data_IF_291197099897
#
_entry.id   IF_291197099897
#
_cell.length_a   1.000
_cell.length_b   1.000
_cell.length_c   1.000
_cell.angle_alpha   90.00
_cell.angle_beta   90.00
_cell.angle_gamma   90.00
#
_symmetry.space_group_name_H-M   'P 1'
#
loop_
_entity.id
_entity.type
_entity.pdbx_description
1 polymer ?
#
# COMPACT_ATOMS: atom_id res chain seq x y z
N UNK A 1 14.19 16.78 13.15
CA UNK A 1 12.77 16.25 12.38
C UNK A 1 12.25 15.46 13.74
N UNK A 2 10.68 16.44 13.90
CA UNK A 2 9.86 15.58 14.81
C UNK A 2 8.44 15.11 14.23
N UNK A 3 8.51 14.09 14.27
CA UNK A 3 7.12 13.65 13.78
C UNK A 3 5.79 12.64 15.12
N UNK A 4 6.42 13.34 16.43
CA UNK A 4 5.44 12.75 17.06
C UNK A 4 6.01 11.48 17.92
N UNK A 5 4.66 10.77 19.06
CA UNK A 5 5.13 9.81 19.26
C UNK A 5 4.51 8.25 18.57
N UNK A 6 5.59 7.76 18.89
CA UNK A 6 5.82 6.17 17.96
C UNK A 6 6.18 6.28 16.56
N UNK A 7 7.38 6.63 16.05
CA UNK A 7 7.68 6.94 15.08
C UNK A 7 8.27 5.54 13.99
N UNK A 8 7.78 5.61 13.13
CA UNK A 8 8.09 4.53 12.45
C UNK A 8 8.65 4.98 10.75
N UNK A 9 10.07 4.93 11.23
CA UNK A 9 11.05 5.69 10.06
C UNK A 9 10.84 4.49 8.77
N UNK A 10 11.33 4.76 7.74
CA UNK A 10 11.42 4.11 6.29
C UNK A 10 12.38 4.87 5.24
N UNK A 11 13.49 4.70 5.27
CA UNK A 11 14.19 5.18 4.23
C UNK A 11 14.50 4.43 2.67
N UNK A 12 13.94 5.48 1.64
CA UNK A 12 14.10 5.22 0.21
C UNK A 12 14.59 6.04 -0.66
N UNK A 13 15.39 5.78 -1.63
CA UNK A 13 15.33 6.60 -2.85
C UNK A 13 14.00 6.42 -3.52
N UNK A 14 13.50 7.43 -3.09
CA UNK A 14 12.21 7.54 -3.77
C UNK A 14 11.66 8.13 -5.00
N UNK A 15 13.21 9.39 -4.56
CA UNK A 15 12.53 10.42 -5.82
C UNK A 15 13.84 10.10 -6.83
N UNK A 16 14.74 8.41 -6.93
CA UNK A 16 15.51 7.93 -7.57
C UNK A 16 16.80 9.31 -8.17
N UNK A 17 16.90 9.86 -6.95
CA UNK A 17 18.45 10.93 -7.55
C UNK A 17 19.39 10.60 -6.88
N UNK A 18 19.00 9.13 -6.19
CA UNK A 18 20.12 8.79 -5.46
C UNK A 18 20.77 8.73 -3.99
N UNK A 19 19.67 10.07 -3.37
CA UNK A 19 20.01 9.98 -1.79
C UNK A 19 18.76 9.44 -1.14
N UNK A 20 18.93 9.05 -0.20
CA UNK A 20 17.32 8.45 0.41
C UNK A 20 16.85 9.18 0.93
N UNK A 21 15.27 9.11 0.80
CA UNK A 21 14.37 10.30 1.52
C UNK A 21 13.89 9.32 3.01
N UNK A 22 13.21 10.16 3.44
CA UNK A 22 12.61 9.31 5.00
C UNK A 22 11.19 9.68 4.77
N UNK A 23 10.69 8.46 5.09
CA UNK A 23 8.84 8.34 5.42
C UNK A 23 9.05 7.83 6.79
N UNK A 24 7.51 8.34 7.38
CA UNK A 24 7.72 8.05 8.93
C UNK A 24 6.16 8.05 9.28
N UNK A 25 5.87 7.18 9.40
CA UNK A 25 4.15 6.93 10.13
C UNK A 25 4.61 7.26 11.96
N UNK A 26 3.08 8.08 12.38
CA UNK A 26 2.99 7.78 14.06
C UNK A 26 2.35 7.47 14.78
N UNK A 27 2.09 7.39 15.79
CA UNK A 27 0.72 7.51 16.87
C UNK A 27 -0.15 7.94 16.04
N UNK A 28 -0.69 8.86 15.84
CA UNK A 28 -1.97 9.44 15.48
C UNK A 28 -2.46 8.74 13.84
N UNK A 29 -1.80 8.73 13.30
CA UNK A 29 -1.69 7.60 11.49
C UNK A 29 -1.74 8.54 10.80
N UNK A 30 -0.68 9.78 11.63
CA UNK A 30 0.01 10.50 10.06
C UNK A 30 1.03 10.21 9.37
N UNK A 31 1.13 10.22 8.27
CA UNK A 31 1.98 9.58 7.26
C UNK A 31 3.37 10.60 6.93
N UNK A 32 4.70 10.83 7.43
CA UNK A 32 5.12 12.02 6.48
C UNK A 32 6.05 11.40 5.55
N UNK A 33 6.02 12.42 4.51
CA UNK A 33 7.49 12.04 4.13
C UNK A 33 8.40 13.88 3.50
N UNK A 34 9.90 12.94 4.03
CA UNK A 34 11.06 14.23 4.15
C UNK A 34 11.67 14.04 2.94
N UNK A 35 12.02 14.63 2.13
CA UNK A 35 12.61 14.47 0.95
C UNK A 35 14.13 14.90 1.26
N UNK A 36 15.22 14.46 0.99
CA UNK A 36 16.60 14.77 1.34
C UNK A 36 17.37 15.76 0.15
N UNK A 37 17.34 16.66 0.37
CA UNK A 37 18.10 17.95 -0.99
C UNK A 37 19.77 17.71 -0.86
N UNK A 38 20.26 16.98 0.58
CA UNK A 38 21.26 16.79 0.30
C UNK A 38 22.07 15.12 -0.35
N UNK A 39 22.33 14.68 0.65
CA UNK A 39 22.87 13.83 0.05
C UNK A 39 22.83 12.35 1.31
N UNK A 40 23.54 10.96 1.48
CA UNK A 40 23.33 9.69 2.00
C UNK A 40 24.04 9.98 3.47
N UNK A 41 25.59 11.04 3.17
CA UNK A 41 26.63 11.23 4.17
C UNK A 41 26.46 12.50 5.19
N UNK A 42 25.28 13.79 4.35
CA UNK A 42 25.22 14.66 4.76
C UNK A 42 23.93 15.20 4.37
N UNK A 43 22.57 14.77 4.90
CA UNK A 43 21.23 14.57 4.33
C UNK A 43 20.82 16.21 4.81
N UNK A 44 20.18 17.01 4.01
CA UNK A 44 18.92 18.12 4.33
C UNK A 44 17.99 17.92 3.88
N UNK A 45 16.94 17.65 5.27
CA UNK A 45 15.92 17.09 5.63
C UNK A 45 14.74 18.06 4.98
N UNK A 46 13.92 18.06 3.98
CA UNK A 46 12.92 19.51 3.61
C UNK A 46 11.38 18.29 3.96
N UNK A 47 10.68 18.87 4.94
CA UNK A 47 9.32 18.43 4.81
C UNK A 47 8.56 18.51 3.46
N UNK A 48 8.17 17.41 3.26
CA UNK A 48 6.81 17.98 1.59
C UNK A 48 5.92 17.20 2.57
N UNK A 49 5.06 16.99 3.23
CA UNK A 49 4.15 16.47 3.82
C UNK A 49 4.16 15.47 4.85
N UNK A 50 3.09 16.03 5.87
CA UNK A 50 2.49 15.25 7.08
C UNK A 50 1.50 14.50 6.52
N UNK A 51 1.16 14.22 5.40
CA UNK A 51 -0.79 13.79 5.23
C UNK A 51 0.24 13.45 3.28
N UNK A 52 0.93 12.03 3.82
CA UNK A 52 1.37 11.68 2.50
C UNK A 52 0.49 10.74 1.59
N UNK A 53 -0.52 10.34 2.23
CA UNK A 53 -1.84 9.35 2.20
C UNK A 53 -3.22 9.98 2.80
N UNK A 54 -3.99 10.33 1.60
CA UNK A 54 -5.63 11.26 1.97
C UNK A 54 -6.11 10.65 3.07
N UNK A 55 -6.16 9.54 3.68
CA UNK A 55 -6.80 9.13 4.25
C UNK A 55 -6.25 8.76 6.18
N UNK A 56 -6.84 8.96 6.98
CA UNK A 56 -6.27 8.17 8.25
C UNK A 56 -6.26 7.34 8.74
N UNK A 57 -5.02 6.79 8.71
CA UNK A 57 -4.63 5.17 8.72
C UNK A 57 -5.64 4.36 10.32
N UNK A 58 -5.69 4.98 11.30
CA UNK A 58 -6.25 4.90 12.70
C UNK A 58 -5.30 5.03 13.97
N UNK A 59 -4.10 5.21 13.66
CA UNK A 59 -2.92 5.12 14.60
C UNK A 59 -1.75 4.08 13.94
N UNK A 60 -0.72 4.80 15.21
CA UNK A 60 0.62 3.58 14.52
C UNK A 60 0.72 2.86 13.24
N UNK A 61 1.02 3.99 12.04
CA UNK A 61 1.42 3.23 10.31
C UNK A 61 2.65 2.77 10.41
N UNK A 62 3.08 1.66 9.59
CA UNK A 62 4.01 1.02 9.29
C UNK A 62 4.52 1.06 8.11
N UNK A 63 4.77 1.85 7.32
CA UNK A 63 5.08 1.92 5.95
C UNK A 63 6.39 0.68 5.32
N UNK A 64 6.10 0.64 4.41
CA UNK A 64 7.09 -0.33 3.93
C UNK A 64 7.01 -0.19 2.33
N UNK A 65 7.89 -0.09 1.65
CA UNK A 65 8.06 0.24 0.39
C UNK A 65 8.48 -0.94 -0.79
N UNK A 66 8.42 -1.63 -0.91
CA UNK A 66 9.06 -2.27 -2.41
C UNK A 66 8.33 -2.46 -3.55
N UNK A 67 9.06 -3.01 -4.83
CA UNK A 67 8.74 -2.92 -5.64
C UNK A 67 7.80 -4.42 -6.14
N UNK A 68 6.68 -4.63 -6.10
CA UNK A 68 5.51 -5.65 -6.47
C UNK A 68 5.85 -6.65 -7.20
N UNK A 69 5.47 -5.54 -8.50
CA UNK A 69 4.82 -5.67 -9.98
C UNK A 69 5.79 -5.90 -11.01
N UNK A 70 7.27 -5.63 -10.25
CA UNK A 70 8.81 -5.42 -11.08
C UNK A 70 8.44 -4.67 -12.29
N UNK A 71 7.50 -3.42 -12.24
CA UNK A 71 7.56 -2.15 -12.68
C UNK A 71 8.76 -1.16 -12.87
N UNK A 72 9.71 -1.20 -11.60
CA UNK A 72 10.94 -0.77 -11.48
C UNK A 72 10.78 0.54 -10.16
N UNK A 73 9.40 0.98 -10.14
CA UNK A 73 9.11 1.47 -9.00
C UNK A 73 8.27 1.00 -7.33
N UNK A 74 8.54 1.48 -6.32
CA UNK A 74 8.34 1.29 -5.62
C UNK A 74 6.78 0.96 -5.19
N UNK A 75 6.00 0.53 -4.29
CA UNK A 75 4.72 0.22 -3.79
C UNK A 75 5.30 0.20 -2.61
N UNK A 76 3.55 0.96 -2.11
CA UNK A 76 3.36 1.29 -0.35
C UNK A 76 2.82 0.21 0.33
N UNK A 77 3.13 -0.84 0.98
CA UNK A 77 2.78 -1.52 2.00
C UNK A 77 2.33 -0.90 3.27
N UNK A 78 1.57 -0.58 4.48
CA UNK A 78 1.06 0.11 4.87
C UNK A 78 0.41 -0.93 5.91
N UNK A 79 0.76 -0.89 7.24
CA UNK A 79 0.46 -1.76 8.21
C UNK A 79 -0.49 -0.38 9.58
N UNK A 80 -1.22 -0.83 10.17
CA UNK A 80 -1.45 -0.16 11.20
C UNK A 80 -2.27 -0.80 12.60
N UNK A 81 -2.24 -0.35 14.06
CA UNK A 81 -2.57 -1.18 14.99
C UNK A 81 -4.15 -1.43 14.94
N UNK A 82 -4.97 -1.39 13.87
CA UNK A 82 -6.27 -1.82 13.75
C UNK A 82 -6.30 -3.00 13.07
N UNK A 83 -5.13 -3.12 12.71
CA UNK A 83 -4.63 -4.89 12.06
C UNK A 83 -5.12 -4.87 10.60
N UNK A 84 -5.09 -3.96 10.17
CA UNK A 84 -5.62 -3.67 8.43
C UNK A 84 -4.44 -3.59 7.86
N UNK A 85 -4.05 -4.30 6.28
CA UNK A 85 -2.90 -3.83 5.49
C UNK A 85 -3.25 -3.29 4.50
N UNK A 86 -2.67 -2.31 4.24
CA UNK A 86 -3.05 -1.32 2.56
C UNK A 86 -2.39 -1.44 1.96
N UNK A 87 -2.34 -1.47 0.52
CA UNK A 87 -1.22 -1.80 -0.89
C UNK A 87 -1.83 -0.63 -1.59
N UNK A 88 -0.77 0.03 -1.83
CA UNK A 88 -0.74 1.38 -2.51
C UNK A 88 0.07 0.88 -3.85
N UNK A 89 -0.40 0.41 -4.91
CA UNK A 89 0.45 0.00 -6.51
C UNK A 89 1.03 1.58 -6.98
N UNK A 90 2.16 1.74 -7.06
CA UNK A 90 2.84 2.65 -8.03
C UNK A 90 2.66 2.17 -9.11
N UNK A 91 1.89 3.22 -9.58
CA UNK A 91 2.22 2.31 -11.34
C UNK A 91 2.43 3.43 -12.26
N UNK A 92 3.06 4.44 -11.97
CA UNK A 92 3.56 5.46 -12.89
C UNK A 92 5.30 6.24 -12.73
N UNK A 93 5.54 5.92 -13.33
CA UNK A 93 7.05 7.08 -13.55
C UNK A 93 6.44 8.23 -14.49
N UNK A 94 5.97 8.72 -14.21
CA UNK A 94 5.67 10.11 -14.98
C UNK A 94 6.50 11.10 -14.32
N UNK A 95 7.51 11.44 -15.81
CA UNK A 95 8.23 12.67 -15.72
C UNK A 95 8.66 13.48 -14.60
N UNK A 96 9.78 13.36 -14.06
CA UNK A 96 10.77 13.96 -12.64
C UNK A 96 10.09 15.48 -12.25
N UNK A 97 9.50 16.43 -13.06
CA UNK A 97 8.99 17.14 -13.04
C UNK A 97 7.59 17.24 -12.42
N UNK A 98 6.41 16.59 -12.07
CA UNK A 98 5.26 16.40 -11.70
C UNK A 98 5.36 15.85 -10.45
N UNK A 99 6.24 16.36 -9.52
CA UNK A 99 6.18 16.22 -8.12
C UNK A 99 5.58 17.18 -7.41
N UNK A 100 3.87 17.11 -7.66
CA UNK A 100 3.02 17.93 -6.95
C UNK A 100 2.69 17.15 -5.91
N UNK A 101 2.93 16.51 -4.83
CA UNK A 101 2.18 16.38 -3.80
C UNK A 101 1.22 15.33 -3.75
N UNK A 102 0.48 14.53 -4.44
CA UNK A 102 -0.13 13.58 -4.99
C UNK A 102 0.52 12.54 -4.80
N UNK A 103 0.72 11.37 -3.82
CA UNK A 103 1.30 9.95 -4.72
C UNK A 103 0.32 9.64 -5.23
N UNK A 104 0.83 8.93 -6.42
CA UNK A 104 0.50 8.78 -8.00
C UNK A 104 -0.24 6.95 -7.47
N UNK A 105 -0.88 6.68 -6.94
CA UNK A 105 -1.22 5.34 -6.38
C UNK A 105 -2.60 5.18 -6.71
N UNK A 106 -2.28 4.06 -8.11
CA UNK A 106 -3.86 4.52 -8.90
C UNK A 106 -4.53 3.91 -8.35
N UNK A 107 -4.24 2.72 -7.10
CA UNK A 107 -5.07 1.93 -6.44
C UNK A 107 -5.13 1.90 -4.82
N UNK A 108 -5.76 1.49 -4.05
CA UNK A 108 -6.28 1.22 -3.03
C UNK A 108 -6.62 0.09 -2.49
N UNK A 109 -6.15 -0.65 -2.33
CA UNK A 109 -6.88 -2.09 -1.48
C UNK A 109 -6.76 -2.40 -0.12
N UNK A 110 -7.98 -2.32 0.70
CA UNK A 110 -8.30 -3.17 2.00
C UNK A 110 -9.23 -3.98 2.06
N UNK A 111 -9.08 -5.08 3.33
CA UNK A 111 -9.40 -6.40 3.83
C UNK A 111 -10.23 -6.10 4.95
N UNK A 112 -11.62 -5.65 5.08
CA UNK A 112 -12.00 -5.97 6.13
C UNK A 112 -13.73 -6.49 7.01
N UNK A 113 -13.39 -7.49 7.74
CA UNK A 113 -12.39 -7.60 8.29
C UNK A 113 -10.79 -8.36 8.36
N UNK A 114 -9.86 -8.04 9.48
CA UNK A 114 -9.17 -8.98 9.02
C UNK A 114 -8.32 -9.05 11.01
N UNK A 115 -8.27 -10.14 11.31
CA UNK A 115 -8.77 -11.65 10.68
C UNK A 115 -10.15 -11.57 10.56
N UNK A 116 -10.70 -12.33 9.79
CA UNK A 116 -12.09 -12.80 8.92
C UNK A 116 -12.80 -14.05 10.04
N UNK A 117 -14.05 -14.49 9.89
CA UNK A 117 -14.75 -15.54 10.29
C UNK A 117 -16.17 -14.83 9.82
N UNK A 118 -16.80 -15.55 8.74
CA UNK A 118 -16.21 -16.70 7.75
C UNK A 118 -15.86 -15.58 6.20
N UNK A 119 -15.95 -14.49 6.33
CA UNK A 119 -15.58 -13.86 5.16
C UNK A 119 -15.11 -12.15 5.63
N UNK A 120 -14.12 -11.82 4.47
CA UNK A 120 -13.90 -10.62 4.94
C UNK A 120 -14.40 -10.24 3.30
N UNK A 121 -14.59 -8.40 3.11
CA UNK A 121 -15.03 -8.07 1.74
C UNK A 121 -13.33 -7.00 2.10
N UNK A 122 -12.79 -7.34 0.16
CA UNK A 122 -12.36 -6.65 -0.16
C UNK A 122 -12.30 -4.86 -0.91
N UNK A 123 -12.16 -4.22 -0.76
CA UNK A 123 -12.58 -2.73 -1.07
C UNK A 123 -10.90 -2.23 -2.20
N UNK A 124 -11.26 -2.24 -2.65
CA UNK A 124 -10.54 -0.95 -3.72
C UNK A 124 -11.00 -0.20 -4.88
N UNK A 125 -9.85 0.77 -4.17
CA UNK A 125 -10.65 2.46 -5.28
C UNK A 125 -9.63 2.06 -6.61
N UNK A 126 -9.90 2.30 -7.66
CA UNK A 126 -8.92 2.77 -8.68
C UNK A 126 -9.82 4.09 -9.21
N UNK A 127 -8.71 5.15 -9.69
CA UNK A 127 -8.86 5.89 -10.43
C UNK A 127 -9.19 6.00 -11.88
N UNK A 128 -8.82 5.10 -12.48
CA UNK A 128 -9.50 4.87 -13.76
C UNK A 128 -10.19 3.48 -13.65
N UNK A 129 -10.45 3.32 -15.12
CA UNK A 129 -11.54 1.93 -15.42
C UNK A 129 -10.66 1.07 -16.40
N UNK A 130 -10.08 0.02 -15.85
CA UNK A 130 -9.10 -0.90 -16.48
C UNK A 130 -9.51 -2.24 -16.31
N UNK A 131 -8.86 -3.45 -17.15
CA UNK A 131 -8.71 -4.35 -16.69
C UNK A 131 -7.78 -4.88 -15.60
N UNK A 132 -8.48 -5.67 -14.79
CA UNK A 132 -7.68 -5.85 -12.96
C UNK A 132 -7.71 -7.25 -12.47
N UNK A 133 -6.98 -7.96 -12.47
CA UNK A 133 -6.86 -8.96 -12.06
C UNK A 133 -7.00 -9.82 -10.19
N UNK A 134 -8.00 -10.12 -9.68
CA UNK A 134 -8.05 -9.93 -8.08
C UNK A 134 -7.23 -11.15 -7.65
N UNK A 135 -6.33 -11.95 -7.53
CA UNK A 135 -6.17 -13.81 -6.87
C UNK A 135 -5.84 -13.05 -5.26
N UNK A 136 -5.90 -14.49 -4.82
CA UNK A 136 -5.64 -15.13 -3.88
C UNK A 136 -4.69 -16.17 -3.12
N UNK A 137 -3.29 -15.90 -2.76
CA UNK A 137 -2.82 -16.29 -2.44
C UNK A 137 -2.02 -16.74 -1.25
N UNK A 138 -1.71 -17.93 -1.05
CA UNK A 138 -1.21 -18.62 -0.17
C UNK A 138 -0.03 -18.16 0.53
N UNK A 139 0.73 -18.83 1.88
CA UNK A 139 1.98 -18.38 2.56
C UNK A 139 3.07 -19.00 1.80
N UNK A 140 3.06 -19.75 1.04
CA UNK A 140 3.63 -20.60 -0.49
C UNK A 140 4.01 -19.56 -2.01
N UNK A 141 3.18 -19.11 -2.06
CA UNK A 141 2.66 -18.11 -3.30
C UNK A 141 1.88 -19.04 -4.51
N UNK A 142 0.94 -19.73 -3.75
CA UNK A 142 0.19 -20.72 -4.91
C UNK A 142 -1.05 -20.11 -4.64
N UNK A 143 -1.76 -19.88 -5.93
CA UNK A 143 -3.23 -18.97 -6.20
C UNK A 143 -3.84 -20.06 -5.76
N UNK A 144 -4.80 -19.67 -4.91
CA UNK A 144 -5.98 -20.37 -4.13
C UNK A 144 -7.28 -19.90 -4.96
N UNK A 145 -7.71 -18.86 -5.62
CA UNK A 145 -8.67 -18.54 -5.63
C UNK A 145 -8.41 -16.62 -6.71
N UNK A 146 -9.29 -17.25 -7.44
CA UNK A 146 -9.21 -15.75 -8.28
C UNK A 146 -10.73 -15.03 -8.11
N UNK A 147 -10.73 -13.96 -7.54
CA UNK A 147 -12.01 -13.48 -7.29
C UNK A 147 -12.41 -12.09 -8.40
N UNK A 148 -11.57 -11.14 -9.34
CA UNK A 148 -11.78 -10.89 -10.42
C UNK A 148 -10.94 -11.35 -11.62
N UNK A 149 -11.30 -11.33 -12.93
CA UNK A 149 -10.55 -11.13 -14.03
C UNK A 149 -11.46 -10.71 -14.92
N UNK A 150 -11.45 -9.39 -15.42
CA UNK A 150 -12.28 -8.79 -16.13
C UNK A 150 -11.97 -6.94 -15.53
N UNK A 151 -12.99 -6.28 -16.26
CA UNK A 151 -13.10 -4.66 -16.52
C UNK A 151 -13.48 -4.48 -15.12
N UNK A 152 -12.94 -3.28 -14.33
CA UNK A 152 -12.83 -3.00 -13.31
C UNK A 152 -13.00 -1.61 -13.37
N UNK A 153 -14.66 -0.80 -12.74
CA UNK A 153 -14.50 0.39 -13.11
C UNK A 153 -14.25 1.57 -12.42
N UNK A 154 -13.45 2.69 -12.41
CA UNK A 154 -13.23 3.78 -11.74
C UNK A 154 -14.13 3.64 -10.70
N UNK A 155 -12.95 4.12 -9.74
CA UNK A 155 -14.59 4.44 -8.21
C UNK A 155 -13.81 3.15 -7.20
N UNK A 156 -14.90 3.20 -6.32
CA UNK A 156 -14.52 2.37 -4.96
C UNK A 156 -15.56 0.58 -5.76
N UNK A 157 -14.42 -0.42 -5.80
CA UNK A 157 -15.29 -1.39 -6.36
C UNK A 157 -14.96 -2.34 -4.62
N UNK A 158 -16.02 -3.37 -4.19
CA UNK A 158 -15.84 -4.33 -3.38
C UNK A 158 -16.40 -6.10 -3.92
N UNK A 159 -15.40 -6.85 -3.72
CA UNK A 159 -15.17 -7.82 -3.45
C UNK A 159 -15.46 -8.80 -2.52
N UNK A 160 -15.90 -10.46 -2.29
CA UNK A 160 -15.69 -11.24 -1.05
C UNK A 160 -15.44 -12.30 -1.42
N UNK A 161 -14.30 -12.38 0.25
CA UNK A 161 -13.91 -13.88 0.00
C UNK A 161 -14.20 -13.94 1.27
N UNK A 162 -14.59 -15.69 0.99
CA UNK A 162 -15.38 -16.84 2.11
C UNK A 162 -13.95 -17.41 2.66
N UNK A 163 -12.90 -17.49 2.37
CA UNK A 163 -12.19 -18.59 2.67
C UNK A 163 -11.88 -19.60 2.07
N UNK A 164 -12.66 -19.51 0.50
CA UNK A 164 -12.75 -21.02 -0.15
C UNK A 164 -11.36 -20.89 -1.47
N UNK A 165 -11.42 -21.73 -1.73
CA UNK A 165 -11.06 -21.63 -3.31
C UNK A 165 -11.34 -22.11 -4.64
N UNK A 166 -11.26 -21.96 -5.87
CA UNK A 166 -12.10 -22.11 -6.89
C UNK A 166 -12.98 -22.93 -6.67
N UNK A 167 -12.44 -23.55 -6.35
CA UNK A 167 -13.58 -24.92 -6.26
C UNK A 167 -15.13 -25.20 -4.87
N UNK A 168 -14.76 -24.10 -4.35
CA UNK A 168 -15.78 -23.67 -3.28
C UNK A 168 -15.33 -24.36 -2.11
N UNK A 169 -13.87 -25.22 -2.15
CA UNK A 169 -13.93 -26.21 -0.79
C UNK A 169 -13.00 -24.93 0.38
N UNK A 170 -13.75 -24.69 1.53
CA UNK A 170 -12.64 -24.17 2.41
C UNK A 170 -11.55 -24.35 2.63
N UNK A 171 -10.80 -23.60 2.91
CA UNK A 171 -9.11 -23.31 2.97
C UNK A 171 -9.10 -23.32 4.37
N UNK A 172 -8.07 -23.69 4.78
CA UNK A 172 -6.77 -23.41 6.40
C UNK A 172 -7.12 -22.50 7.15
N UNK A 173 -7.48 -22.11 8.52
CA UNK A 173 -6.70 -20.88 8.83
C UNK A 173 -5.20 -20.46 8.35
N UNK A 174 -5.26 -19.48 8.12
CA UNK A 174 -3.64 -18.81 7.69
C UNK A 174 -3.82 -17.60 7.03
N UNK A 175 -2.64 -16.95 6.86
CA UNK A 175 -2.10 -16.08 6.01
C UNK A 175 -2.50 -16.05 4.57
N UNK A 176 -3.01 -15.14 4.13
CA UNK A 176 -3.35 -15.14 2.57
C UNK A 176 -2.87 -13.87 2.20
N UNK A 177 -2.35 -13.79 1.18
CA UNK A 177 -2.40 -12.59 0.11
C UNK A 177 -2.97 -12.34 -1.02
N UNK A 178 -3.60 -10.60 -1.05
CA UNK A 178 -4.37 -10.44 -2.18
C UNK A 178 -3.43 -9.73 -3.15
N UNK A 179 -3.44 -9.99 -4.50
CA UNK A 179 -2.84 -9.14 -5.49
C UNK A 179 -3.62 -9.16 -6.49
#
# INVERSE_FOLDING_TARGET
>A
LDVGDNCTPFMIDYNKDGAYDLFSGNRNGEFFYFKNDGNNTDPVWTEVTNQFLPDAFGGNTFPCFVDIDNDTDSDLFLGNVKGGLYLYINSEITNVADWGLDPVFNYKLEAFPNPFNPRTQIRIVSKEAQFTTIDIFNSLGEKVKSLHNDYMPAGTNYFYWYGDNNSGAILPSGVYFIL
#
